data_IF_852583857555
#
_entry.id   IF_852583857555
#
_cell.length_a   1.000
_cell.length_b   1.000
_cell.length_c   1.000
_cell.angle_alpha   90.00
_cell.angle_beta   90.00
_cell.angle_gamma   90.00
#
_symmetry.space_group_name_H-M   'P 1'
#
loop_
_entity.id
_entity.type
_entity.pdbx_description
1 polymer ?
#
# COMPACT_ATOMS: atom_id res chain seq x y z
N UNK A 1 -54.82 9.57 -43.16
CA UNK A 1 -54.03 10.46 -43.89
C UNK A 1 -52.42 9.45 -44.27
N UNK A 2 -51.92 9.44 -45.19
CA UNK A 2 -51.01 8.33 -46.04
C UNK A 2 -49.61 8.63 -45.98
N UNK A 3 -49.31 7.61 -44.92
CA UNK A 3 -47.42 7.84 -44.85
C UNK A 3 -46.90 7.46 -46.22
N UNK A 4 -45.90 8.19 -46.17
CA UNK A 4 -44.78 8.36 -47.64
C UNK A 4 -43.46 7.21 -47.09
N UNK A 5 -42.87 6.65 -47.99
CA UNK A 5 -42.02 5.73 -47.19
C UNK A 5 -40.51 6.28 -47.84
N UNK A 6 -39.25 6.22 -47.02
CA UNK A 6 -38.39 6.74 -47.22
C UNK A 6 -37.56 6.27 -47.90
N UNK A 7 -36.36 6.77 -49.11
CA UNK A 7 -35.53 6.24 -50.17
C UNK A 7 -34.28 5.32 -49.35
N UNK A 8 -34.34 4.20 -50.77
CA UNK A 8 -33.12 3.08 -50.36
C UNK A 8 -31.81 4.37 -51.06
N UNK A 9 -30.86 3.68 -49.69
CA UNK A 9 -29.62 4.07 -49.97
C UNK A 9 -28.76 2.55 -50.89
N UNK A 10 -27.78 3.00 -51.92
CA UNK A 10 -27.61 1.66 -52.88
C UNK A 10 -26.44 1.19 -52.17
N UNK A 11 -25.92 -0.35 -52.33
CA UNK A 11 -24.87 -1.00 -52.02
C UNK A 11 -23.81 -0.92 -52.93
N UNK A 12 -22.86 -0.71 -52.49
CA UNK A 12 -21.35 -0.70 -53.09
C UNK A 12 -20.71 -1.86 -53.05
N UNK A 13 -20.20 -2.84 -54.05
CA UNK A 13 -19.85 -3.90 -54.54
C UNK A 13 -18.38 -4.61 -53.48
N UNK A 14 -18.81 -6.12 -53.55
CA UNK A 14 -17.58 -6.80 -52.76
C UNK A 14 -16.13 -6.72 -53.85
N UNK A 15 -15.10 -5.95 -53.09
CA UNK A 15 -13.66 -6.58 -53.83
C UNK A 15 -13.12 -7.75 -53.12
N UNK A 16 -12.66 -8.63 -53.99
CA UNK A 16 -12.16 -9.92 -53.74
C UNK A 16 -10.88 -9.73 -53.41
N UNK A 17 -10.11 -10.20 -52.34
CA UNK A 17 -9.14 -10.40 -52.38
C UNK A 17 -9.02 -11.68 -52.23
N UNK A 18 -7.53 -11.45 -53.16
CA UNK A 18 -6.79 -12.66 -53.34
C UNK A 18 -6.04 -13.33 -52.37
N UNK A 19 -5.92 -14.78 -52.48
CA UNK A 19 -5.37 -15.55 -51.42
C UNK A 19 -3.71 -15.33 -51.95
N UNK A 20 -2.34 -15.29 -51.19
CA UNK A 20 -1.08 -15.60 -51.57
C UNK A 20 -1.13 -16.63 -50.42
N UNK A 21 -0.40 -17.62 -51.04
CA UNK A 21 -0.06 -18.96 -50.05
C UNK A 21 1.12 -18.58 -48.82
N UNK A 22 0.76 -19.54 -47.42
CA UNK A 22 1.82 -20.09 -46.94
C UNK A 22 3.02 -20.79 -47.27
N UNK A 23 4.21 -20.49 -47.24
CA UNK A 23 5.00 -21.27 -47.06
C UNK A 23 6.40 -20.41 -46.45
N UNK A 24 7.18 -21.46 -45.47
CA UNK A 24 8.15 -22.00 -44.46
C UNK A 24 8.46 -20.31 -43.50
N UNK A 25 8.14 -20.57 -42.59
CA UNK A 25 9.60 -20.56 -41.26
C UNK A 25 9.40 -21.03 -40.23
N UNK A 26 9.72 -22.56 -40.11
CA UNK A 26 10.39 -22.99 -39.08
C UNK A 26 11.48 -23.95 -39.35
N UNK A 27 12.40 -23.30 -38.41
CA UNK A 27 13.61 -23.51 -38.09
C UNK A 27 14.38 -22.59 -36.91
N UNK A 28 14.25 -22.67 -35.80
CA UNK A 28 15.03 -21.85 -35.31
C UNK A 28 14.82 -22.12 -33.95
N UNK A 29 14.43 -23.24 -33.23
CA UNK A 29 14.42 -23.08 -31.28
C UNK A 29 14.47 -24.53 -31.08
N UNK A 30 15.95 -24.95 -31.56
CA UNK A 30 16.81 -26.45 -30.52
C UNK A 30 17.94 -26.59 -30.28
N UNK A 31 18.45 -25.98 -29.84
CA UNK A 31 20.22 -26.19 -29.46
C UNK A 31 20.43 -25.66 -28.10
N UNK A 32 19.96 -25.80 -27.21
CA UNK A 32 20.99 -25.56 -25.94
C UNK A 32 20.03 -26.45 -24.90
N UNK A 33 20.13 -27.82 -24.83
CA UNK A 33 20.36 -28.56 -23.78
C UNK A 33 20.89 -29.95 -23.84
N UNK A 34 22.29 -29.98 -23.79
CA UNK A 34 23.05 -30.73 -23.15
C UNK A 34 24.68 -30.28 -22.92
N UNK A 35 25.18 -30.52 -21.92
CA UNK A 35 26.54 -30.09 -21.22
C UNK A 35 26.86 -29.74 -20.05
N UNK A 36 26.50 -30.11 -18.93
CA UNK A 36 27.22 -29.90 -17.96
C UNK A 36 27.08 -30.91 -16.87
N UNK A 37 27.61 -31.78 -17.21
CA UNK A 37 28.55 -32.89 -16.64
C UNK A 37 29.73 -33.29 -16.67
N UNK A 38 30.44 -32.84 -14.88
CA UNK A 38 31.77 -33.58 -14.79
C UNK A 38 32.88 -31.82 -14.23
N UNK A 39 33.44 -32.33 -13.16
CA UNK A 39 34.65 -31.59 -13.13
C UNK A 39 34.90 -31.01 -11.67
N UNK A 40 34.37 -31.46 -10.61
CA UNK A 40 35.23 -31.01 -9.32
C UNK A 40 36.98 -30.52 -9.75
N UNK A 41 37.21 -29.52 -9.44
CA UNK A 41 38.75 -28.94 -9.34
C UNK A 41 38.79 -27.79 -7.98
N UNK A 42 39.31 -28.11 -6.94
CA UNK A 42 39.67 -26.94 -6.22
C UNK A 42 40.61 -26.05 -6.80
N UNK A 43 40.19 -24.81 -6.57
CA UNK A 43 41.09 -23.50 -6.48
C UNK A 43 42.08 -23.29 -5.39
N UNK A 44 43.39 -23.14 -5.39
CA UNK A 44 43.85 -23.02 -4.17
C UNK A 44 43.76 -20.84 -3.45
N UNK A 45 43.81 -20.93 -1.98
CA UNK A 45 43.44 -19.49 -1.66
C UNK A 45 44.81 -18.87 -2.26
N UNK A 46 45.07 -17.31 -2.11
CA UNK A 46 45.77 -16.24 -2.25
C UNK A 46 46.47 -15.83 -1.22
N UNK A 47 47.85 -15.90 -1.28
CA UNK A 47 48.49 -15.34 0.06
C UNK A 47 48.21 -14.16 0.83
N UNK A 48 48.75 -14.07 1.76
CA UNK A 48 48.15 -12.75 2.91
C UNK A 48 49.62 -11.99 2.45
N UNK A 49 49.02 -10.86 2.18
CA UNK A 49 50.37 -9.70 2.31
C UNK A 49 50.78 -9.24 3.23
N UNK A 50 51.90 -9.26 3.58
CA UNK A 50 52.75 -8.37 4.84
C UNK A 50 52.35 -6.91 5.16
N UNK A 51 52.39 -6.37 6.09
CA UNK A 51 52.46 -4.80 6.10
C UNK A 51 53.73 -4.79 6.34
N UNK A 52 54.27 -3.48 5.54
CA UNK A 52 55.81 -2.66 5.78
C UNK A 52 55.17 -1.13 5.91
N UNK A 53 55.48 -1.31 6.73
CA UNK A 53 55.37 0.09 7.77
C UNK A 53 57.13 1.41 7.57
N UNK A 54 57.01 2.53 6.73
CA UNK A 54 58.17 3.39 7.15
C UNK A 54 56.92 4.74 6.94
N UNK A 55 57.83 5.50 7.61
CA UNK A 55 57.43 6.82 7.67
C UNK A 55 57.84 8.39 6.94
N UNK A 56 57.06 8.63 6.22
CA UNK A 56 57.50 9.80 5.12
C UNK A 56 56.61 11.23 6.08
N UNK A 57 57.59 11.60 6.93
CA UNK A 57 57.89 13.23 7.26
C UNK A 57 58.21 14.07 6.27
N UNK A 58 57.24 15.06 5.78
CA UNK A 58 57.77 16.15 4.83
C UNK A 58 56.34 17.43 5.86
N UNK A 59 56.95 18.22 5.98
CA UNK A 59 55.98 19.72 6.55
C UNK A 59 55.20 20.04 5.40
N UNK A 60 54.24 20.55 5.15
CA UNK A 60 53.50 21.54 3.73
C UNK A 60 52.58 21.92 5.02
N UNK A 61 52.50 23.21 4.92
CA UNK A 61 51.39 24.27 5.48
C UNK A 61 50.42 24.01 4.47
N UNK A 62 49.20 23.76 5.40
CA UNK A 62 47.78 23.60 5.00
C UNK A 62 47.36 24.86 4.61
N UNK A 63 46.85 25.12 3.17
CA UNK A 63 45.56 26.52 3.59
C UNK A 63 44.45 26.26 3.94
N UNK A 64 44.07 27.15 5.00
CA UNK A 64 43.15 27.34 5.96
C UNK A 64 41.87 27.01 5.06
N UNK A 65 41.51 25.54 5.80
CA UNK A 65 39.51 25.45 5.29
C UNK A 65 38.98 26.60 5.32
N UNK A 66 37.73 26.98 5.09
CA UNK A 66 36.75 28.20 5.52
C UNK A 66 36.28 27.24 6.78
N UNK A 67 35.88 28.28 7.79
CA UNK A 67 35.25 28.27 8.68
C UNK A 67 34.10 27.63 8.36
N UNK A 68 33.52 25.87 8.60
CA UNK A 68 32.42 25.73 8.81
C UNK A 68 31.49 26.14 10.07
N UNK A 69 30.53 27.51 9.59
CA UNK A 69 29.99 28.23 9.64
C UNK A 69 28.88 27.21 10.91
N UNK A 70 28.82 26.93 12.11
CA UNK A 70 28.23 25.96 12.89
C UNK A 70 26.51 26.28 12.34
N UNK A 71 26.11 25.42 11.54
CA UNK A 71 24.62 25.44 11.39
C UNK A 71 24.23 25.28 12.89
N UNK A 72 23.34 26.02 13.83
CA UNK A 72 22.52 26.01 14.87
C UNK A 72 21.45 24.50 14.46
N UNK A 73 21.93 23.81 15.91
CA UNK A 73 20.46 22.34 15.57
C UNK A 73 19.00 22.76 15.29
N UNK A 74 18.82 21.99 14.28
CA UNK A 74 16.96 22.19 13.81
C UNK A 74 16.67 22.15 15.00
N UNK A 75 15.68 22.72 15.51
CA UNK A 75 15.42 22.49 17.43
C UNK A 75 13.80 21.57 16.56
N UNK A 76 13.96 20.47 17.17
CA UNK A 76 13.25 19.47 17.12
C UNK A 76 12.01 20.13 17.35
N UNK A 77 11.15 19.77 16.03
CA UNK A 77 9.74 19.81 17.00
C UNK A 77 9.44 19.40 17.82
N UNK A 78 8.27 20.52 19.11
CA UNK A 78 7.91 19.22 20.34
C UNK A 78 6.88 18.62 19.69
N UNK A 79 6.88 17.24 19.61
CA UNK A 79 6.35 16.12 19.29
C UNK A 79 4.91 15.95 20.49
N UNK A 80 4.34 17.23 20.53
CA UNK A 80 3.07 17.01 21.28
C UNK A 80 1.62 16.44 19.76
N UNK A 81 1.66 15.12 20.30
CA UNK A 81 0.64 14.60 19.41
C UNK A 81 -0.47 15.75 19.04
N UNK A 82 -1.21 15.89 18.18
CA UNK A 82 -2.29 16.44 18.39
C UNK A 82 -3.31 16.72 18.88
N UNK A 83 -3.88 17.62 19.41
CA UNK A 83 -5.13 16.96 20.17
C UNK A 83 -6.10 16.36 19.69
N UNK A 84 -6.21 15.12 20.32
CA UNK A 84 -7.49 13.93 19.79
C UNK A 84 -6.95 13.20 19.45
N UNK A 85 -5.40 12.47 19.20
CA UNK A 85 -4.69 11.37 18.80
C UNK A 85 -5.51 9.94 19.64
N UNK A 86 -5.86 8.87 18.21
CA UNK A 86 -6.41 7.61 18.91
C UNK A 86 -5.61 7.04 20.04
N UNK A 87 -6.29 7.15 21.08
CA UNK A 87 -5.57 5.86 22.02
C UNK A 87 -5.55 4.56 21.71
N UNK A 88 -4.57 3.52 22.20
CA UNK A 88 -4.30 2.59 21.92
C UNK A 88 -5.29 1.45 22.72
N UNK A 89 -5.94 2.32 23.91
CA UNK A 89 -6.92 1.92 24.36
C UNK A 89 -8.49 1.83 23.33
N UNK A 90 -8.55 2.71 22.89
CA UNK A 90 -9.92 2.40 22.03
C UNK A 90 -9.84 1.70 20.75
N UNK A 91 -8.64 0.83 20.88
CA UNK A 91 -8.80 -0.30 19.66
C UNK A 91 -9.35 -1.85 20.06
N UNK A 92 -10.35 -2.43 20.15
CA UNK A 92 -10.82 -3.25 20.33
C UNK A 92 -9.96 -4.75 20.09
N UNK A 93 -9.18 -4.97 20.95
CA UNK A 93 -8.44 -6.44 20.56
C UNK A 93 -9.48 -7.86 20.17
N UNK A 94 -10.29 -8.06 21.05
CA UNK A 94 -11.44 -8.87 20.94
C UNK A 94 -12.49 -8.65 20.32
N UNK A 95 -12.75 -7.55 19.39
CA UNK A 95 -13.57 -7.53 17.93
C UNK A 95 -12.74 -7.96 17.21
N UNK A 96 -11.22 -7.49 17.07
CA UNK A 96 -10.40 -7.66 16.14
C UNK A 96 -10.29 -9.73 15.77
N UNK A 97 -10.17 -10.45 17.21
CA UNK A 97 -10.24 -11.49 17.03
C UNK A 97 -11.49 -12.45 16.50
N UNK A 98 -12.33 -11.86 17.10
CA UNK A 98 -13.62 -12.25 16.09
C UNK A 98 -13.88 -12.30 15.27
N UNK A 99 -13.24 -11.09 14.76
CA UNK A 99 -13.60 -11.05 12.96
C UNK A 99 -12.52 -12.08 12.39
N UNK A 100 -11.43 -12.31 12.72
CA UNK A 100 -10.24 -13.42 12.30
C UNK A 100 -11.34 -14.75 12.69
N UNK A 101 -11.67 -14.76 13.35
CA UNK A 101 -12.53 -16.50 13.56
C UNK A 101 -13.61 -16.46 13.08
N UNK A 102 -14.41 -15.47 12.73
CA UNK A 102 -15.41 -15.59 11.79
C UNK A 102 -15.05 -16.03 10.44
N UNK A 103 -13.80 -15.28 9.95
CA UNK A 103 -13.59 -15.27 8.66
C UNK A 103 -13.11 -16.90 8.37
N UNK A 104 -11.67 -16.93 9.46
CA UNK A 104 -11.23 -18.38 9.12
C UNK A 104 -12.28 -19.35 9.71
N UNK A 105 -13.66 -19.58 10.23
CA UNK A 105 -14.51 -20.01 10.52
C UNK A 105 -14.97 -20.82 9.02
N UNK A 106 -15.18 -20.04 8.25
CA UNK A 106 -15.71 -19.95 6.54
C UNK A 106 -14.79 -21.61 5.93
N UNK A 107 -13.75 -21.97 6.43
CA UNK A 107 -13.16 -22.93 5.98
C UNK A 107 -11.88 -22.90 5.04
N UNK A 108 -12.58 -22.07 4.00
CA UNK A 108 -11.71 -21.64 2.73
C UNK A 108 -12.42 -20.21 2.41
N UNK A 109 -11.66 -19.43 2.15
CA UNK A 109 -12.22 -18.23 1.16
C UNK A 109 -11.51 -18.08 0.04
N UNK A 110 -10.90 -19.36 -0.60
CA UNK A 110 -10.26 -19.20 -1.95
C UNK A 110 -11.27 -18.66 -3.47
N UNK A 111 -10.59 -17.55 -4.10
CA UNK A 111 -11.64 -17.04 -5.01
C UNK A 111 -12.41 -17.48 -5.75
N UNK A 112 -12.23 -18.98 -5.76
CA UNK A 112 -13.10 -19.36 -6.88
C UNK A 112 -13.97 -21.05 -6.15
N UNK A 113 -14.02 -20.51 -5.00
CA UNK A 113 -14.80 -21.17 -3.79
C UNK A 113 -16.19 -20.83 -3.91
N UNK A 114 -17.11 -21.24 -2.78
CA UNK A 114 -18.73 -20.96 -3.18
C UNK A 114 -18.47 -19.50 -3.14
N UNK A 115 -19.62 -18.59 -3.91
CA UNK A 115 -20.49 -17.45 -3.35
C UNK A 115 -21.97 -17.85 -2.46
N UNK A 116 -22.30 -18.39 -2.53
CA UNK A 116 -23.61 -18.60 -2.30
C UNK A 116 -24.01 -19.82 -0.87
N UNK A 117 -22.92 -20.10 -0.52
CA UNK A 117 -22.69 -20.93 1.03
C UNK A 117 -22.40 -20.44 1.64
N UNK A 118 -23.75 -20.37 3.07
CA UNK A 118 -23.30 -19.50 3.80
C UNK A 118 -22.11 -19.65 4.89
N UNK A 119 -21.83 -21.24 5.30
CA UNK A 119 -20.92 -21.61 5.98
C UNK A 119 -19.84 -21.89 5.53
N UNK A 120 -19.43 -21.55 4.10
CA UNK A 120 -17.82 -22.48 3.43
C UNK A 120 -17.92 -21.06 2.13
N UNK A 121 -16.58 -21.11 2.10
CA UNK A 121 -16.32 -20.18 1.05
C UNK A 121 -15.98 -18.96 1.32
N UNK A 122 -15.77 -18.39 -0.29
CA UNK A 122 -15.50 -16.67 -0.26
C UNK A 122 -16.62 -16.16 -0.07
N UNK A 123 -18.15 -16.96 -0.41
CA UNK A 123 -19.51 -15.79 0.00
C UNK A 123 -19.70 -15.70 1.64
N UNK A 124 -19.37 -16.69 2.28
CA UNK A 124 -19.45 -16.73 3.62
C UNK A 124 -18.63 -15.72 4.30
N UNK A 125 -17.21 -15.58 3.95
CA UNK A 125 -16.67 -14.12 4.20
C UNK A 125 -17.13 -12.93 3.95
N UNK A 126 -17.46 -12.78 2.68
CA UNK A 126 -18.46 -11.62 2.30
C UNK A 126 -19.40 -11.39 3.46
N UNK A 127 -20.40 -12.11 3.78
CA UNK A 127 -21.40 -11.83 4.14
C UNK A 127 -21.16 -11.89 5.74
N UNK A 128 -19.94 -12.04 6.59
CA UNK A 128 -19.53 -11.76 7.86
C UNK A 128 -19.02 -9.89 7.92
N UNK A 129 -18.50 -9.72 6.58
CA UNK A 129 -17.44 -8.70 6.37
C UNK A 129 -18.83 -7.57 6.69
N UNK A 130 -19.70 -8.00 5.11
CA UNK A 130 -21.06 -7.02 5.02
C UNK A 130 -21.69 -6.59 6.49
N UNK A 131 -21.81 -7.70 7.43
CA UNK A 131 -22.53 -7.76 8.69
C UNK A 131 -21.94 -6.84 10.21
N UNK A 132 -20.28 -6.79 9.67
CA UNK A 132 -19.78 -5.63 10.60
C UNK A 132 -19.73 -4.37 10.42
N UNK A 133 -19.95 -4.13 8.84
CA UNK A 133 -19.66 -2.85 8.46
C UNK A 133 -21.27 -2.52 8.31
N UNK A 134 -22.11 -2.98 8.32
CA UNK A 134 -23.51 -2.34 8.81
C UNK A 134 -24.08 -2.45 10.32
N UNK A 135 -23.60 -3.04 10.88
CA UNK A 135 -23.25 -2.74 12.36
C UNK A 135 -22.46 -1.33 12.71
N UNK A 136 -21.47 -1.18 12.28
CA UNK A 136 -20.85 0.00 12.25
C UNK A 136 -21.37 1.29 11.70
N UNK A 137 -22.36 0.92 10.53
CA UNK A 137 -23.36 2.13 10.20
C UNK A 137 -24.52 2.24 10.86
N UNK A 138 -24.71 1.16 10.74
CA UNK A 138 -25.68 1.70 11.94
C UNK A 138 -25.85 2.68 13.32
N UNK A 139 -24.39 1.99 14.14
CA UNK A 139 -24.10 2.69 15.13
C UNK A 139 -23.68 4.43 14.94
N UNK A 140 -22.87 4.18 13.95
CA UNK A 140 -22.80 5.90 13.25
C UNK A 140 -24.07 6.85 12.53
N UNK A 141 -24.36 6.58 12.93
CA UNK A 141 -26.16 6.92 12.33
C UNK A 141 -26.10 6.96 11.25
N UNK A 142 -26.06 5.79 10.68
CA UNK A 142 -26.08 5.56 8.47
C UNK A 142 -25.08 6.52 7.97
N UNK A 143 -24.50 6.82 8.59
CA UNK A 143 -23.43 7.75 7.28
C UNK A 143 -22.20 6.69 6.70
N UNK A 144 -21.76 5.74 7.28
CA UNK A 144 -21.16 4.47 6.63
C UNK A 144 -22.01 3.95 5.37
N UNK A 145 -21.72 4.30 3.99
CA UNK A 145 -22.40 4.10 2.88
C UNK A 145 -21.85 2.33 2.61
N UNK A 146 -22.51 1.40 2.52
CA UNK A 146 -21.93 -0.20 2.96
C UNK A 146 -22.57 -0.85 1.67
N UNK A 147 -21.43 -1.31 0.20
CA UNK A 147 -21.77 -1.86 -0.30
C UNK A 147 -20.98 -2.69 -1.34
N UNK A 148 -21.65 -3.42 -2.42
CA UNK A 148 -21.04 -5.00 -2.73
C UNK A 148 -20.57 -4.40 -4.23
N UNK A 149 -19.51 -3.98 -4.72
CA UNK A 149 -18.97 -3.79 -5.73
C UNK A 149 -18.77 -5.18 -6.74
N UNK A 150 -19.90 -5.72 -7.66
CA UNK A 150 -19.55 -6.96 -8.42
C UNK A 150 -18.92 -6.78 -9.84
N UNK A 151 -18.08 -7.90 -10.28
CA UNK A 151 -16.99 -7.67 -11.24
C UNK A 151 -16.67 -8.95 -11.76
N UNK A 152 -16.45 -9.16 -13.01
CA UNK A 152 -15.78 -10.43 -13.37
C UNK A 152 -14.68 -9.96 -14.33
N UNK A 153 -13.34 -11.33 -13.76
CA UNK A 153 -12.12 -10.99 -14.40
C UNK A 153 -11.20 -12.10 -14.56
N UNK A 154 -10.32 -11.85 -15.79
CA UNK A 154 -9.92 -13.18 -15.88
C UNK A 154 -7.56 -13.22 -15.96
N UNK A 155 -7.56 -14.37 -14.91
CA UNK A 155 -6.34 -14.28 -15.06
C UNK A 155 -5.50 -16.19 -15.13
N UNK A 156 -4.62 -16.07 -14.78
CA UNK A 156 -3.83 -17.54 -14.84
C UNK A 156 -4.57 -18.09 -13.69
N UNK A 157 -4.04 -17.45 -13.12
CA UNK A 157 -4.84 -18.48 -11.33
C UNK A 157 -6.66 -18.80 -11.73
N UNK A 158 -7.42 -18.05 -12.32
CA UNK A 158 -8.91 -18.46 -12.83
C UNK A 158 -9.05 -18.93 -13.75
N UNK A 159 -8.10 -20.10 -14.41
CA UNK A 159 -8.08 -20.83 -15.13
C UNK A 159 -7.97 -20.38 -16.52
N UNK A 160 -7.89 -18.98 -16.96
CA UNK A 160 -7.42 -18.26 -17.88
C UNK A 160 -9.13 -18.23 -18.29
N UNK A 161 -9.91 -18.38 -17.39
CA UNK A 161 -11.56 -17.82 -17.83
C UNK A 161 -12.06 -17.15 -17.12
N UNK A 162 -12.90 -16.18 -17.44
CA UNK A 162 -13.77 -15.26 -16.24
C UNK A 162 -14.28 -15.66 -15.42
N UNK A 163 -14.19 -14.93 -13.99
CA UNK A 163 -14.51 -15.31 -12.88
C UNK A 163 -15.08 -14.11 -11.94
N UNK A 164 -16.45 -14.59 -11.47
CA UNK A 164 -17.40 -13.85 -10.64
C UNK A 164 -16.23 -13.73 -9.23
N UNK A 165 -16.00 -12.27 -9.19
CA UNK A 165 -15.38 -11.86 -8.11
C UNK A 165 -16.23 -10.29 -7.23
N UNK A 166 -16.72 -10.49 -5.76
CA UNK A 166 -16.82 -9.31 -5.25
C UNK A 166 -15.99 -8.35 -4.64
N UNK A 167 -16.03 -6.93 -4.61
CA UNK A 167 -15.35 -6.34 -3.36
C UNK A 167 -16.74 -6.03 -2.35
N UNK A 168 -16.19 -5.90 -0.97
CA UNK A 168 -16.57 -4.95 0.11
C UNK A 168 -16.32 -3.46 0.06
N UNK A 169 -17.55 -2.44 0.52
CA UNK A 169 -16.73 -1.61 -0.06
C UNK A 169 -17.34 -0.42 1.04
N UNK A 170 -17.08 0.38 1.86
CA UNK A 170 -17.67 1.27 3.19
C UNK A 170 -17.00 2.48 2.52
N UNK A 171 -17.99 3.36 2.23
CA UNK A 171 -17.84 4.89 2.04
C UNK A 171 -17.92 5.77 3.52
N UNK A 172 -17.20 6.09 3.89
CA UNK A 172 -17.74 7.72 4.85
C UNK A 172 -17.56 8.67 4.13
N UNK A 173 -18.15 9.66 3.38
CA UNK A 173 -18.48 10.44 2.87
C UNK A 173 -17.66 11.80 3.37
N UNK A 174 -17.02 12.62 2.85
CA UNK A 174 -16.00 14.00 3.45
C UNK A 174 -16.91 15.12 3.24
N UNK A 175 -16.89 15.49 4.29
CA UNK A 175 -17.81 16.52 4.77
C UNK A 175 -17.29 18.42 3.58
N UNK A 176 -16.37 18.31 3.52
CA UNK A 176 -15.89 19.42 3.01
C UNK A 176 -16.17 19.58 0.83
N UNK A 177 -17.29 19.65 0.55
CA UNK A 177 -17.10 20.25 -1.10
C UNK A 177 -15.76 20.08 -1.50
N UNK A 178 -14.70 20.43 -1.23
CA UNK A 178 -13.64 20.80 -1.84
C UNK A 178 -12.66 19.53 -2.23
N UNK A 179 -12.80 19.00 -0.69
CA UNK A 179 -11.94 17.63 -0.53
C UNK A 179 -13.28 15.91 -0.47
N UNK A 180 -14.48 16.11 -0.80
CA UNK A 180 -15.32 15.37 -0.73
C UNK A 180 -14.97 14.45 -1.95
N UNK A 181 -13.71 14.40 -2.87
CA UNK A 181 -13.96 13.35 -3.87
C UNK A 181 -12.36 13.01 -3.79
N UNK A 182 -11.81 13.95 -2.67
CA UNK A 182 -10.32 12.54 -2.33
C UNK A 182 -10.40 11.97 -1.23
N UNK A 183 -10.29 10.57 -1.57
CA UNK A 183 -10.42 9.36 -0.70
C UNK A 183 -9.28 9.10 0.03
N UNK A 184 -9.41 8.98 1.13
CA UNK A 184 -8.03 8.28 1.89
C UNK A 184 -8.89 6.69 1.79
N UNK A 185 -7.85 5.57 1.91
CA UNK A 185 -8.53 4.22 2.01
C UNK A 185 -7.66 3.26 2.70
N UNK A 186 -8.44 2.41 3.46
CA UNK A 186 -7.46 1.39 4.03
C UNK A 186 -8.10 -0.27 3.38
N UNK A 187 -7.61 -0.97 3.04
CA UNK A 187 -7.73 -2.60 3.06
C UNK A 187 -6.97 -3.24 3.35
N UNK A 188 -7.60 -4.62 3.84
CA UNK A 188 -7.51 -6.28 3.08
C UNK A 188 -7.60 -7.29 2.07
N UNK A 189 -7.29 -8.49 1.56
CA UNK A 189 -7.70 -9.05 0.72
C UNK A 189 -8.66 -10.52 1.72
N UNK A 190 -9.50 -10.11 1.66
CA UNK A 190 -10.77 -11.60 2.16
C UNK A 190 -10.64 -12.82 1.46
N UNK A 191 -10.35 -13.22 0.61
CA UNK A 191 -9.87 -14.50 -0.44
C UNK A 191 -8.61 -14.61 0.56
N UNK A 192 -7.77 -15.79 0.36
CA UNK A 192 -7.70 -17.13 1.38
C UNK A 192 -7.29 -18.14 -0.12
N UNK A 193 -5.70 -18.36 0.73
CA UNK A 193 -4.78 -19.49 -0.93
C UNK A 193 -4.34 -20.79 0.11
N UNK A 194 -4.57 -22.31 -0.46
CA UNK A 194 -4.06 -23.10 0.67
C UNK A 194 -2.84 -23.70 -0.26
N UNK A 195 -2.03 -24.71 0.00
CA UNK A 195 -0.69 -25.42 -0.38
C UNK A 195 -1.10 -25.51 -2.32
N UNK A 196 -2.04 -25.74 -2.67
CA UNK A 196 -2.96 -26.05 -4.05
C UNK A 196 -3.29 -24.90 -4.41
N UNK A 197 -2.52 -23.65 -5.16
CA UNK A 197 -3.07 -22.55 -5.53
C UNK A 197 -4.53 -22.36 -6.55
N UNK A 198 -5.04 -23.07 -6.78
CA UNK A 198 -5.44 -23.60 -7.56
C UNK A 198 -6.82 -25.07 -7.05
N UNK A 199 -6.44 -25.06 -6.03
CA UNK A 199 -7.73 -26.18 -5.37
C UNK A 199 -8.74 -25.15 -4.08
N UNK A 200 -10.09 -24.78 -4.77
CA UNK A 200 -10.72 -23.77 -4.31
C UNK A 200 -11.63 -24.51 -3.25
N UNK A 201 -11.02 -26.07 -2.87
CA UNK A 201 -12.02 -26.88 -1.70
C UNK A 201 -11.32 -26.88 -0.93
N UNK A 202 -9.85 -26.86 -0.91
CA UNK A 202 -9.05 -27.51 0.21
C UNK A 202 -9.54 -26.76 1.14
N UNK A 203 -9.15 -26.88 2.77
CA UNK A 203 -9.02 -25.69 3.60
C UNK A 203 -7.70 -24.66 3.93
N UNK A 204 -8.46 -23.62 3.51
CA UNK A 204 -7.35 -21.95 3.83
C UNK A 204 -7.94 -21.11 4.71
N UNK A 205 -7.64 -21.73 6.45
CA UNK A 205 -8.60 -20.36 7.10
C UNK A 205 -7.71 -18.71 6.94
N UNK A 206 -6.67 -18.74 6.42
CA UNK A 206 -6.32 -17.11 6.05
C UNK A 206 -6.16 -16.49 7.55
N UNK A 207 -5.62 -16.97 8.31
CA UNK A 207 -5.60 -15.98 9.72
C UNK A 207 -5.20 -14.87 9.68
N UNK A 208 -4.26 -14.91 9.05
CA UNK A 208 -2.62 -13.76 9.00
C UNK A 208 -2.97 -13.58 7.17
N UNK A 209 -3.08 -14.11 6.66
CA UNK A 209 -3.13 -13.74 5.06
C UNK A 209 -4.67 -14.33 4.24
N UNK A 210 -5.41 -13.15 4.24
CA UNK A 210 -5.55 -11.84 4.61
C UNK A 210 -6.84 -11.72 5.60
N UNK A 211 -7.17 -12.40 6.63
CA UNK A 211 -8.32 -11.89 7.53
C UNK A 211 -7.53 -10.71 8.87
N UNK A 212 -6.39 -10.69 8.62
CA UNK A 212 -5.35 -9.89 9.40
C UNK A 212 -5.65 -8.44 9.25
N UNK A 213 -5.52 -8.44 8.02
CA UNK A 213 -5.39 -6.74 7.01
C UNK A 213 -7.43 -6.27 6.57
N UNK A 214 -8.09 -7.91 6.81
CA UNK A 214 -9.53 -7.07 6.72
C UNK A 214 -10.38 -6.90 8.18
N UNK A 215 -9.46 -7.43 9.61
CA UNK A 215 -9.63 -6.71 10.53
C UNK A 215 -9.61 -5.23 10.81
N UNK A 216 -7.91 -5.29 10.24
CA UNK A 216 -7.65 -3.80 10.39
C UNK A 216 -8.47 -2.99 9.71
N UNK A 217 -9.28 -3.43 8.41
CA UNK A 217 -9.94 -2.36 7.84
C UNK A 217 -11.20 -1.84 8.59
N UNK A 218 -11.74 -2.91 9.03
CA UNK A 218 -13.05 -2.92 10.03
C UNK A 218 -13.18 -1.83 11.48
N UNK A 219 -12.23 -2.65 12.14
CA UNK A 219 -11.84 -1.83 13.04
C UNK A 219 -11.26 -0.13 13.05
N UNK A 220 -10.72 0.27 11.63
CA UNK A 220 -10.49 1.63 11.56
C UNK A 220 -12.04 2.25 11.24
N UNK A 221 -12.55 1.54 10.50
CA UNK A 221 -14.11 1.86 9.95
C UNK A 221 -14.73 2.15 11.60
N UNK A 222 -14.73 0.98 12.88
CA UNK A 222 -15.28 1.10 13.81
C UNK A 222 -15.17 2.67 14.88
N UNK A 223 -13.31 2.80 14.71
CA UNK A 223 -13.04 3.75 15.25
C UNK A 223 -13.32 5.11 14.77
N UNK A 224 -13.83 5.13 13.21
CA UNK A 224 -13.60 6.66 12.70
C UNK A 224 -15.32 7.05 12.42
N UNK A 225 -15.56 5.72 12.13
CA UNK A 225 -17.20 6.17 11.60
C UNK A 225 -18.37 5.31 12.29
N UNK A 226 -18.35 5.02 13.91
CA UNK A 226 -18.95 4.66 14.72
C UNK A 226 -19.41 5.65 15.08
N UNK A 227 -18.86 7.14 15.53
CA UNK A 227 -19.19 7.99 16.34
C UNK A 227 -19.87 9.24 15.24
N UNK A 228 -21.66 9.15 15.33
CA UNK A 228 -22.19 9.96 15.04
C UNK A 228 -21.65 11.28 14.37
N UNK A 229 -20.86 12.29 15.59
CA UNK A 229 -21.04 13.77 15.88
C UNK A 229 -19.59 13.48 14.82
N UNK A 230 -18.57 12.49 14.97
CA UNK A 230 -17.67 12.79 13.67
C UNK A 230 -17.65 13.35 12.39
N UNK A 231 -16.53 13.79 11.57
CA UNK A 231 -16.77 14.53 10.37
C UNK A 231 -14.93 14.70 10.16
N UNK A 232 -14.51 14.58 8.81
CA UNK A 232 -13.92 14.18 7.95
C UNK A 232 -13.68 14.89 6.91
N UNK A 233 -12.90 15.96 6.91
CA UNK A 233 -13.39 16.93 5.32
C UNK A 233 -12.82 15.98 4.03
N UNK A 234 -12.44 15.19 3.88
CA UNK A 234 -12.12 13.65 3.17
C UNK A 234 -12.91 12.92 2.71
N UNK A 235 -13.24 11.81 1.85
CA UNK A 235 -14.00 10.90 1.95
C UNK A 235 -12.77 10.17 2.86
N UNK A 236 -13.02 9.06 3.49
CA UNK A 236 -12.58 7.99 3.89
C UNK A 236 -13.44 6.09 3.18
N UNK A 237 -12.80 5.73 2.93
CA UNK A 237 -12.89 4.16 1.97
C UNK A 237 -12.61 3.03 3.33
N UNK A 238 -13.34 2.24 3.22
CA UNK A 238 -13.06 0.70 3.96
C UNK A 238 -13.21 -0.28 2.84
N UNK A 239 -12.09 -1.32 2.76
CA UNK A 239 -12.64 -1.99 1.84
C UNK A 239 -11.81 -3.63 2.28
N UNK A 240 -12.84 -4.26 1.56
CA UNK A 240 -12.27 -5.72 1.95
C UNK A 240 -12.08 -6.24 -0.06
N UNK A 241 -11.21 -6.57 -0.51
CA UNK A 241 -10.86 -6.84 -1.69
C UNK A 241 -10.99 -8.10 -1.87
N UNK A 242 -11.09 -8.90 -3.29
CA UNK A 242 -11.35 -10.33 -3.62
C UNK A 242 -10.34 -10.61 -4.52
N UNK A 243 -9.85 -12.31 -5.12
CA UNK A 243 -8.48 -12.56 -6.13
C UNK A 243 -7.20 -11.85 -6.04
N UNK A 244 -6.94 -11.20 -5.05
CA UNK A 244 -5.30 -11.05 -4.46
C UNK A 244 -4.84 -12.12 -4.82
N UNK A 245 -4.62 -12.99 -4.35
CA UNK A 245 -4.36 -14.53 -4.35
C UNK A 245 -4.44 -14.95 -6.21
N UNK A 246 -5.62 -14.34 -6.85
CA UNK A 246 -5.36 -15.11 -8.50
C UNK A 246 -4.78 -13.70 -8.80
N UNK A 247 -4.15 -12.50 -8.27
CA UNK A 247 -3.34 -11.97 -8.94
C UNK A 247 -3.51 -10.51 -8.97
N UNK A 248 -4.06 -10.11 -7.97
CA UNK A 248 -4.70 -8.34 -7.36
C UNK A 248 -5.62 -8.01 -8.34
N UNK A 249 -6.72 -9.13 -8.44
CA UNK A 249 -7.88 -8.96 -9.22
C UNK A 249 -8.60 -7.81 -8.81
N UNK A 250 -9.01 -7.87 -7.32
CA UNK A 250 -10.16 -6.96 -6.63
C UNK A 250 -9.63 -5.43 -6.59
N UNK A 251 -8.24 -5.35 -5.98
CA UNK A 251 -7.31 -4.45 -6.08
C UNK A 251 -7.08 -3.30 -7.70
N UNK A 252 -7.12 -3.95 -8.52
CA UNK A 252 -6.58 -3.68 -9.72
C UNK A 252 -8.73 -2.82 -10.45
N UNK A 253 -9.64 -3.74 -9.98
CA UNK A 253 -10.77 -3.48 -10.18
C UNK A 253 -11.01 -2.16 -9.63
N UNK A 254 -10.74 -2.18 -7.89
CA UNK A 254 -11.10 -0.82 -7.18
C UNK A 254 -10.81 0.26 -7.58
N UNK A 255 -9.07 0.35 -8.12
CA UNK A 255 -8.47 1.49 -8.84
C UNK A 255 -9.05 1.73 -9.90
N UNK A 256 -9.93 1.05 -10.76
CA UNK A 256 -10.60 1.84 -11.56
C UNK A 256 -11.73 1.98 -11.43
N UNK A 257 -12.96 1.36 -10.83
CA UNK A 257 -13.66 1.82 -10.00
C UNK A 257 -13.89 3.11 -9.76
N UNK A 258 -12.90 3.68 -8.73
CA UNK A 258 -12.45 5.15 -7.90
C UNK A 258 -12.50 6.08 -9.21
N UNK A 259 -10.97 5.61 -10.44
CA UNK A 259 -11.56 6.74 -11.31
C UNK A 259 -12.67 6.77 -12.14
N UNK A 260 -13.72 5.69 -12.28
CA UNK A 260 -14.25 6.14 -13.35
C UNK A 260 -15.34 6.83 -12.22
N UNK A 261 -15.61 6.50 -11.14
CA UNK A 261 -16.88 7.69 -9.87
C UNK A 261 -15.89 9.04 -9.57
N UNK A 262 -14.74 9.55 -10.43
CA UNK A 262 -13.95 10.80 -10.34
C UNK A 262 -13.70 10.86 -9.23
N UNK A 263 -13.20 9.54 -8.23
CA UNK A 263 -12.15 10.16 -6.77
C UNK A 263 -10.99 10.04 -7.29
N UNK A 264 -9.93 11.02 -6.20
CA UNK A 264 -8.25 11.26 -6.38
C UNK A 264 -8.06 10.79 -5.41
N UNK A 265 -6.97 9.48 -5.69
CA UNK A 265 -6.88 8.78 -4.21
C UNK A 265 -5.93 9.81 -3.50
N UNK A 266 -6.05 10.19 -2.31
CA UNK A 266 -4.94 10.99 -1.24
C UNK A 266 -4.30 10.12 -0.90
N UNK A 267 -4.59 9.00 -0.53
CA UNK A 267 -3.74 7.61 -0.02
C UNK A 267 -4.25 6.00 -0.06
N UNK A 268 -3.52 5.19 0.23
CA UNK A 268 -3.83 3.94 -0.06
C UNK A 268 -3.00 3.20 1.37
N UNK A 269 -3.98 2.54 2.29
CA UNK A 269 -3.42 1.83 3.49
C UNK A 269 -3.70 0.59 3.04
N UNK A 270 -2.73 -0.45 2.11
CA UNK A 270 -2.76 -1.79 1.97
C UNK A 270 -2.32 -2.50 3.24
N UNK A 271 -3.01 -3.56 4.13
CA UNK A 271 -2.73 -4.60 5.10
C UNK A 271 -3.06 -5.98 4.38
N UNK A 272 -1.39 -6.61 4.64
CA UNK A 272 -1.65 -7.81 4.28
C UNK A 272 -0.68 -8.45 4.87
N UNK A 273 -0.53 -9.81 5.47
CA UNK A 273 -0.20 -10.51 6.79
C UNK A 273 0.06 -9.51 7.54
N UNK A 274 -0.41 -8.76 8.36
CA UNK A 274 -0.51 -8.09 9.90
C UNK A 274 -0.70 -8.61 11.25
N UNK A 275 -0.93 -10.11 11.09
CA UNK A 275 -1.44 -10.34 12.48
C UNK A 275 -0.81 -10.69 13.22
N UNK A 276 1.13 -11.07 13.16
CA UNK A 276 2.18 -12.21 13.90
C UNK A 276 3.16 -11.37 13.13
N UNK A 277 3.92 -11.55 14.89
CA UNK A 277 5.35 -11.18 14.78
C UNK A 277 6.16 -12.42 15.71
N UNK A 278 6.74 -13.29 14.93
CA UNK A 278 7.59 -13.27 15.24
C UNK A 278 9.19 -13.31 15.61
N UNK A 279 9.24 -12.18 15.70
CA UNK A 279 10.83 -11.34 15.68
C UNK A 279 11.29 -11.41 17.18
N UNK A 280 12.13 -12.31 17.65
CA UNK A 280 12.70 -12.40 18.62
C UNK A 280 12.99 -11.09 19.36
N UNK A 281 12.80 -10.54 20.42
CA UNK A 281 13.63 -9.72 20.98
C UNK A 281 13.34 -7.73 20.35
N UNK A 282 12.79 -7.88 19.34
CA UNK A 282 13.29 -6.75 18.87
C UNK A 282 11.57 -5.52 19.06
N UNK A 283 12.05 -4.04 18.83
CA UNK A 283 10.70 -3.11 18.75
C UNK A 283 9.80 -4.39 17.20
N UNK A 284 8.74 -4.47 17.70
CA UNK A 284 7.78 -4.93 16.93
C UNK A 284 7.05 -4.12 15.80
N UNK A 285 8.30 -3.44 14.82
CA UNK A 285 7.64 -2.87 13.84
C UNK A 285 7.04 -3.15 13.12
N UNK A 286 5.74 -2.97 12.32
CA UNK A 286 5.05 -3.44 11.53
C UNK A 286 5.95 -2.85 10.00
N UNK A 287 6.31 -3.41 8.98
CA UNK A 287 6.80 -3.20 7.67
C UNK A 287 6.33 -2.42 6.85
N UNK A 288 6.71 -0.91 6.20
CA UNK A 288 5.95 0.21 5.49
C UNK A 288 6.27 -0.27 4.64
N UNK A 289 5.90 -0.85 3.42
CA UNK A 289 6.32 -0.95 1.83
C UNK A 289 6.11 0.00 0.82
N UNK A 290 7.14 0.79 0.54
CA UNK A 290 6.85 2.13 -0.47
C UNK A 290 7.62 2.11 -1.85
N UNK A 291 7.31 2.05 -2.64
CA UNK A 291 8.22 2.18 -4.03
C UNK A 291 8.27 3.75 -4.72
N UNK A 292 9.71 4.01 -4.93
CA UNK A 292 10.17 5.23 -5.92
C UNK A 292 9.69 5.09 -7.44
N UNK A 293 9.71 6.14 -7.62
CA UNK A 293 9.13 6.47 -8.83
C UNK A 293 10.39 6.36 -9.86
N UNK A 294 9.88 6.28 -11.55
CA UNK A 294 11.26 5.93 -12.32
C UNK A 294 11.78 7.21 -12.27
N UNK A 295 13.13 6.77 -13.00
CA UNK A 295 14.60 7.60 -12.66
C UNK A 295 14.84 7.94 -11.44
N UNK A 296 14.66 6.73 -10.54
CA UNK A 296 15.04 7.20 -8.98
C UNK A 296 14.43 9.09 -8.29
N UNK A 297 13.39 9.35 -8.52
CA UNK A 297 12.57 10.39 -7.75
C UNK A 297 11.86 9.76 -6.84
N UNK A 298 11.70 10.78 -5.96
CA UNK A 298 10.90 9.90 -4.70
C UNK A 298 8.85 10.51 -5.73
N UNK A 299 8.59 8.67 -4.93
CA UNK A 299 6.87 8.73 -5.56
C UNK A 299 6.23 9.28 -4.48
N UNK A 300 4.79 9.37 -5.14
CA UNK A 300 3.47 9.86 -4.04
C UNK A 300 3.75 8.71 -2.59
N UNK A 301 4.31 7.64 -3.21
CA UNK A 301 4.00 5.94 -1.84
C UNK A 301 5.38 6.36 -0.96
N UNK A 302 6.42 7.23 -1.44
CA UNK A 302 7.11 7.16 -0.31
C UNK A 302 6.83 8.28 0.11
N UNK A 303 6.16 9.27 0.39
CA UNK A 303 5.65 10.44 0.96
C UNK A 303 4.42 9.96 2.05
N UNK A 304 3.75 9.33 1.18
CA UNK A 304 2.98 8.86 2.12
C UNK A 304 3.68 7.73 3.30
N UNK A 305 4.50 7.24 3.14
CA UNK A 305 4.75 6.28 4.26
C UNK A 305 5.85 7.17 5.28
N UNK A 306 5.98 8.20 4.55
CA UNK A 306 6.46 9.08 5.65
C UNK A 306 5.96 9.43 6.52
N UNK A 307 4.82 10.41 6.21
CA UNK A 307 3.50 10.98 6.65
C UNK A 307 2.96 9.93 8.00
N UNK A 308 2.53 8.65 7.43
CA UNK A 308 2.64 7.76 8.09
C UNK A 308 2.99 7.66 9.22
N UNK A 309 4.71 7.37 9.18
CA UNK A 309 5.56 7.48 10.13
C UNK A 309 5.94 8.44 10.98
N UNK A 310 5.70 9.37 10.62
CA UNK A 310 5.64 11.04 11.59
C UNK A 310 4.46 10.35 12.32
N UNK A 311 3.55 10.40 11.58
CA UNK A 311 2.06 9.75 12.46
C UNK A 311 1.90 9.01 13.72
N UNK A 312 2.64 7.87 12.99
CA UNK A 312 2.37 6.89 14.31
C UNK A 312 3.67 6.77 14.78
N UNK A 313 4.86 7.25 14.43
CA UNK A 313 6.20 7.73 15.28
C UNK A 313 7.01 6.15 15.07
N UNK A 314 8.52 6.84 15.13
CA UNK A 314 9.53 5.51 14.16
C UNK A 314 9.57 4.14 14.75
N UNK A 315 9.06 4.34 16.19
CA UNK A 315 8.60 2.74 17.14
C UNK A 315 8.11 2.17 16.59
N UNK A 316 6.81 2.50 15.99
CA UNK A 316 5.20 1.87 15.56
C UNK A 316 5.93 1.08 14.05
N UNK A 317 6.30 1.66 13.01
CA UNK A 317 6.81 1.71 11.89
C UNK A 317 8.10 1.70 11.40
N UNK A 318 8.41 0.84 10.32
CA UNK A 318 9.50 0.34 9.67
C UNK A 318 9.69 0.57 8.05
N UNK A 319 10.32 1.77 7.74
CA UNK A 319 9.56 2.30 6.45
C UNK A 319 10.57 1.50 5.58
N UNK A 320 10.31 0.64 4.44
CA UNK A 320 10.88 0.26 3.47
C UNK A 320 10.54 0.66 2.54
N UNK A 321 11.79 1.51 1.75
CA UNK A 321 11.97 2.13 0.10
C UNK A 321 12.30 0.93 -0.47
N UNK A 322 10.84 0.05 -1.04
CA UNK A 322 10.75 -1.17 -1.92
C UNK A 322 9.05 -1.04 -2.41
N UNK A 323 9.13 -1.81 -3.87
CA UNK A 323 7.86 -1.82 -3.65
C UNK A 323 6.81 -3.01 -2.96
N UNK A 324 8.07 -3.62 -2.63
CA UNK A 324 7.30 -5.05 -1.98
C UNK A 324 8.57 -5.91 -1.62
N UNK A 325 8.26 -6.95 -1.14
CA UNK A 325 9.04 -8.19 -0.74
C UNK A 325 9.84 -8.80 -2.44
N UNK A 326 10.62 -9.51 -2.11
CA UNK A 326 11.15 -9.65 -3.81
C UNK A 326 10.57 -11.37 -4.11
N UNK A 327 9.67 -10.69 -5.47
CA UNK A 327 9.35 -11.70 -6.41
C UNK A 327 7.80 -11.70 -5.60
N UNK A 328 7.19 -10.42 -4.97
CA UNK A 328 6.13 -10.87 -4.57
C UNK A 328 5.42 -9.51 -4.81
N UNK A 329 4.31 -9.32 -4.57
CA UNK A 329 2.74 -8.52 -4.73
C UNK A 329 2.26 -7.89 -3.71
N UNK A 330 1.05 -6.82 -3.75
CA UNK A 330 0.16 -6.75 -2.96
C UNK A 330 -0.95 -5.67 -3.38
N UNK A 331 -1.94 -5.35 -2.80
CA UNK A 331 -2.97 -4.96 -3.50
C UNK A 331 -2.40 -3.30 -3.79
N UNK A 332 -1.75 -2.56 -2.78
CA UNK A 332 -1.10 -1.47 -3.25
C UNK A 332 -0.49 -1.34 -4.62
N UNK A 333 -0.04 -2.25 -5.23
CA UNK A 333 0.53 -2.40 -6.97
C UNK A 333 -0.02 -1.52 -7.62
N UNK A 334 -1.18 -2.32 -7.90
CA UNK A 334 -2.04 -1.41 -8.99
C UNK A 334 -2.03 0.10 -8.61
N UNK A 335 -2.58 0.49 -7.95
CA UNK A 335 -1.98 2.17 -7.43
C UNK A 335 -0.84 2.90 -7.58
N UNK A 336 0.44 2.46 -6.99
CA UNK A 336 1.37 2.86 -7.33
C UNK A 336 2.28 2.82 -8.61
N UNK A 337 1.43 1.46 -9.88
CA UNK A 337 1.72 1.44 -10.87
C UNK A 337 0.95 2.05 -11.81
N UNK A 338 0.15 2.99 -11.79
CA UNK A 338 -0.92 4.07 -11.75
C UNK A 338 0.02 5.67 -11.36
N UNK A 339 1.28 5.66 -10.06
CA UNK A 339 1.77 7.23 -9.84
C UNK A 339 0.62 7.38 -8.68
N UNK A 340 -0.15 6.54 -8.07
CA UNK A 340 -1.09 7.11 -7.35
C UNK A 340 -0.45 6.79 -5.72
N UNK A 341 -0.54 7.40 -4.44
CA UNK A 341 -0.15 7.24 -3.39
C UNK A 341 -0.08 5.70 -2.61
N UNK A 342 -0.24 4.67 -2.68
CA UNK A 342 -0.76 3.27 -2.21
C UNK A 342 0.86 2.72 -1.03
N UNK A 343 0.81 2.26 -0.30
CA UNK A 343 1.71 1.75 0.83
C UNK A 343 1.14 0.52 1.11
N UNK A 344 1.96 -0.64 1.17
CA UNK A 344 2.11 -1.85 2.22
C UNK A 344 2.41 -2.00 3.22
N UNK A 345 1.36 -2.53 4.66
CA UNK A 345 1.86 -2.97 5.60
C UNK A 345 1.47 -4.46 5.64
N UNK A 346 2.86 -5.23 6.69
CA UNK A 346 3.10 -6.23 6.81
C UNK A 346 4.00 -6.39 7.70
N UNK A 347 3.99 -7.95 8.34
CA UNK A 347 4.60 -7.89 9.93
C UNK A 347 6.33 -7.92 9.66
N UNK A 348 6.80 -8.26 10.78
CA UNK A 348 8.24 -8.11 11.07
C UNK A 348 8.92 -8.99 10.43
N UNK A 349 8.38 -10.08 10.33
CA UNK A 349 9.17 -11.73 10.01
C UNK A 349 7.82 -12.66 9.92
N UNK A 350 7.90 -12.89 8.47
CA UNK A 350 7.04 -14.12 7.68
C UNK A 350 7.36 -15.14 8.35
N UNK A 351 6.50 -16.17 8.53
CA UNK A 351 6.26 -17.22 9.00
C UNK A 351 5.63 -18.62 7.66
N UNK A 352 6.33 -18.82 7.33
CA UNK A 352 5.89 -19.28 5.58
C UNK A 352 5.09 -20.97 5.88
N UNK A 353 5.64 -21.26 6.92
CA UNK A 353 4.86 -22.32 7.33
C UNK A 353 3.13 -21.90 7.88
N UNK A 354 3.10 -20.65 7.95
CA UNK A 354 1.87 -20.53 8.39
C UNK A 354 0.72 -19.40 7.10
N UNK A 355 1.61 -19.31 6.31
CA UNK A 355 1.12 -18.77 4.65
C UNK A 355 0.94 -19.62 3.65
N UNK A 356 -0.20 -19.50 3.18
CA UNK A 356 -0.25 -20.04 1.94
C UNK A 356 -0.51 -21.57 2.12
N UNK A 357 -0.38 -22.12 3.21
CA UNK A 357 -0.55 -23.75 3.83
C UNK A 357 -1.90 -24.26 3.72
N UNK A 358 -2.20 -25.32 3.51
CA UNK A 358 -3.30 -26.09 3.79
C UNK A 358 -2.99 -26.89 5.32
N UNK A 359 -3.64 -26.68 6.53
CA UNK A 359 -3.81 -26.71 7.89
C UNK A 359 -3.04 -28.54 7.86
N UNK A 360 -2.40 -28.82 8.78
CA UNK A 360 -1.45 -30.44 8.49
C UNK A 360 -0.42 -30.36 9.76
N UNK A 361 -0.33 -31.63 10.23
CA UNK A 361 0.98 -31.60 11.15
C UNK A 361 2.35 -32.74 10.41
N UNK A 362 2.91 -32.38 10.13
CA UNK A 362 3.91 -32.66 9.04
C UNK A 362 5.46 -33.12 9.76
N UNK A 363 6.07 -34.22 10.11
CA UNK A 363 6.94 -34.20 10.61
C UNK A 363 7.31 -33.45 11.82
N UNK A 364 6.33 -32.98 13.01
CA UNK A 364 6.06 -32.66 13.99
C UNK A 364 6.11 -31.12 14.31
N UNK A 365 5.87 -30.48 12.91
CA UNK A 365 5.79 -29.31 12.75
C UNK A 365 4.28 -28.65 11.86
N UNK A 366 3.72 -28.05 13.18
CA UNK A 366 2.15 -27.65 12.67
C UNK A 366 2.28 -26.72 11.42
N UNK A 367 1.33 -26.59 10.73
CA UNK A 367 1.52 -25.57 9.16
C UNK A 367 0.00 -25.45 8.98
N UNK A 368 -0.41 -24.34 8.44
CA UNK A 368 -1.69 -24.07 8.06
C UNK A 368 -1.48 -22.15 8.76
N UNK A 369 -2.41 -21.37 8.03
CA UNK A 369 -2.86 -20.03 8.47
C UNK A 369 -3.66 -19.66 9.17
N UNK A 370 -3.71 -20.39 10.70
CA UNK A 370 -4.88 -20.18 12.19
C UNK A 370 -4.86 -19.59 12.78
N UNK A 371 -5.68 -19.02 13.86
CA UNK A 371 -6.21 -17.68 14.55
C UNK A 371 -4.86 -17.80 15.45
N UNK A 372 -4.40 -19.06 15.95
CA UNK A 372 -3.79 -19.51 17.17
C UNK A 372 -2.31 -18.80 17.04
N UNK A 373 -2.11 -19.06 15.85
CA UNK A 373 -0.30 -17.86 15.61
C UNK A 373 -0.53 -16.81 15.71
N UNK A 374 -1.73 -16.07 15.88
CA UNK A 374 -1.56 -14.29 15.69
C UNK A 374 -1.14 -13.38 17.18
N UNK A 375 -0.67 -12.55 16.84
CA UNK A 375 -0.31 -11.31 18.28
C UNK A 375 -1.57 -10.66 18.34
N UNK A 376 -2.48 -10.70 18.84
CA UNK A 376 -3.58 -9.45 18.86
C UNK A 376 -3.35 -8.16 19.40
N UNK A 377 -2.33 -8.05 20.45
CA UNK A 377 -1.89 -7.11 20.94
C UNK A 377 -0.64 -6.24 19.50
N UNK A 378 0.10 -6.83 18.76
CA UNK A 378 0.78 -6.19 17.52
C UNK A 378 -0.55 -5.78 16.95
N UNK A 379 -1.49 -6.55 16.12
CA UNK A 379 -2.28 -6.52 15.12
C UNK A 379 -3.14 -5.24 15.73
N UNK A 380 -3.57 -5.11 17.07
CA UNK A 380 -4.22 -3.69 17.55
C UNK A 380 -3.02 -2.58 17.24
N UNK A 381 -2.13 -2.64 17.35
CA UNK A 381 -0.91 -1.46 17.37
C UNK A 381 -1.06 -1.27 15.57
N UNK A 382 -0.83 -2.19 15.00
CA UNK A 382 -1.35 -1.91 13.29
C UNK A 382 -2.44 -1.19 13.10
N UNK A 383 -3.67 -1.76 13.72
CA UNK A 383 -5.04 -1.30 13.73
C UNK A 383 -5.52 0.57 14.21
N UNK A 384 -4.24 0.87 15.13
CA UNK A 384 -4.17 1.93 15.46
C UNK A 384 -3.33 3.10 14.88
N UNK A 385 -2.10 2.61 14.18
CA UNK A 385 -1.73 3.46 13.31
C UNK A 385 -2.33 3.41 11.82
N UNK A 386 -3.56 2.80 11.03
CA UNK A 386 -4.14 2.57 10.35
C UNK A 386 -5.27 4.03 10.48
N UNK A 387 -5.59 3.59 11.48
CA UNK A 387 -6.81 4.47 11.66
C UNK A 387 -6.99 5.85 12.12
N UNK A 388 -5.22 6.27 12.96
CA UNK A 388 -4.77 7.65 13.16
C UNK A 388 -4.47 8.24 12.05
N UNK A 389 -3.39 7.27 11.32
CA UNK A 389 -3.11 8.17 10.17
C UNK A 389 -4.51 8.39 8.89
N UNK A 390 -5.46 7.55 8.65
CA UNK A 390 -6.49 7.56 8.33
C UNK A 390 -7.07 9.30 8.32
N UNK A 391 -7.12 9.26 10.10
CA UNK A 391 -8.06 10.57 10.48
C UNK A 391 -7.20 11.59 10.48
N UNK A 392 -5.97 11.19 10.71
CA UNK A 392 -5.20 13.16 10.03
C UNK A 392 -5.09 13.44 8.84
N UNK A 393 -4.83 12.44 7.86
CA UNK A 393 -5.14 12.84 6.52
C UNK A 393 -6.37 13.16 5.68
N UNK A 394 -7.14 12.15 6.23
CA UNK A 394 -8.51 13.29 6.36
C UNK A 394 -9.47 14.18 6.80
N UNK A 395 -8.85 14.41 7.86
CA UNK A 395 -8.72 16.23 8.48
C UNK A 395 -7.53 17.28 8.00
N UNK A 396 -6.56 16.58 7.14
CA UNK A 396 -5.91 17.54 6.59
C UNK A 396 -6.57 18.89 5.70
N UNK A 397 -5.68 20.09 5.98
CA UNK A 397 -5.78 21.04 5.27
C UNK A 397 -5.96 20.67 3.97
N UNK A 398 -6.37 21.79 2.60
CA UNK A 398 -6.06 21.48 1.10
C UNK A 398 -4.63 21.84 0.74
N UNK A 399 -4.01 20.48 -0.05
CA UNK A 399 -2.60 20.55 -0.54
C UNK A 399 -2.54 21.85 -1.33
N UNK A 400 -1.31 22.53 -0.64
CA UNK A 400 -0.61 23.64 -2.04
C UNK A 400 -0.65 23.46 -3.40
N UNK A 401 -1.14 23.86 -3.99
CA UNK A 401 -1.42 24.04 -5.49
C UNK A 401 -0.07 24.65 -6.32
N UNK A 402 0.24 24.49 -7.73
CA UNK A 402 1.51 24.69 -9.12
C UNK A 402 2.63 25.05 -7.89
N UNK A 403 3.27 24.05 -6.63
CA UNK A 403 4.49 23.85 -6.18
C UNK A 403 5.31 23.80 -7.67
N UNK A 404 6.26 25.08 -7.18
CA UNK A 404 7.75 24.95 -8.05
C UNK A 404 8.95 25.12 -7.18
N UNK A 405 9.84 24.33 -7.54
CA UNK A 405 11.46 24.52 -7.38
C UNK A 405 12.13 25.03 -8.57
N UNK A 406 13.08 25.33 -8.09
CA UNK A 406 14.10 26.10 -9.13
C UNK A 406 15.18 26.58 -8.63
N UNK A 407 16.54 26.43 -9.24
CA UNK A 407 17.68 27.07 -8.52
C UNK A 407 19.17 25.94 -9.21
N UNK A 408 18.33 25.25 -10.43
CA UNK A 408 19.28 23.73 -10.85
C UNK A 408 20.80 24.09 -11.01
N UNK A 409 20.97 25.31 -10.94
CA UNK A 409 22.46 25.90 -11.44
C UNK A 409 23.55 27.12 -10.51
N UNK A 410 21.95 27.06 -9.29
CA UNK A 410 23.22 27.80 -8.25
C UNK A 410 22.52 27.31 -7.08
N UNK A 411 23.71 27.43 -5.55
CA UNK A 411 23.29 26.80 -4.71
C UNK A 411 22.12 27.08 -3.97
N UNK A 412 21.01 27.61 -3.93
CA UNK A 412 20.07 28.27 -3.67
C UNK A 412 18.64 27.76 -3.95
N UNK A 413 17.91 26.98 -3.61
CA UNK A 413 17.13 26.76 -4.03
C UNK A 413 15.20 27.93 -3.70
N UNK A 414 14.74 28.09 -5.02
CA UNK A 414 13.42 28.73 -4.81
C UNK A 414 12.37 28.22 -5.27
N UNK A 415 11.53 27.94 -3.69
CA UNK A 415 10.01 27.50 -3.64
C UNK A 415 9.37 28.04 -3.81
N UNK A 416 8.35 27.96 -4.36
CA UNK A 416 7.14 28.86 -4.72
C UNK A 416 5.58 28.04 -4.91
N UNK A 417 4.20 28.64 -4.00
CA UNK A 417 3.16 27.23 -4.33
C UNK A 417 2.20 28.52 -4.70
N UNK A 418 0.82 27.80 -4.61
CA UNK A 418 -0.19 28.99 -4.35
C UNK A 418 -1.21 28.07 -3.50
N UNK A 419 -1.46 29.10 -2.59
CA UNK A 419 -2.04 28.86 -1.15
C UNK A 419 -3.37 28.54 -1.60
N UNK A 420 -3.75 27.56 -1.04
CA UNK A 420 -5.43 26.95 -0.82
C UNK A 420 -5.78 28.30 0.10
N UNK A 421 -7.57 28.22 -0.19
CA UNK A 421 -8.14 29.25 0.58
C UNK A 421 -8.73 28.12 1.07
N UNK A 422 -8.04 27.80 2.49
CA UNK A 422 -8.31 27.18 3.24
C UNK A 422 -8.27 27.67 5.09
N UNK A 423 -9.71 27.81 5.86
CA UNK A 423 -9.88 28.19 6.73
C UNK A 423 -8.91 27.47 8.15
N UNK A 424 -9.25 26.07 7.81
CA UNK A 424 -8.20 25.36 8.56
C UNK A 424 -6.64 25.82 8.45
N UNK A 425 -6.14 26.45 7.61
CA UNK A 425 -4.58 26.63 7.00
C UNK A 425 -4.04 27.35 8.25
N UNK A 426 -3.02 27.20 9.19
CA UNK A 426 -2.42 28.01 9.98
C UNK A 426 -0.96 28.17 8.92
N UNK A 427 -0.30 28.06 7.95
CA UNK A 427 0.49 28.59 7.14
C UNK A 427 1.35 27.59 6.51
N UNK A 428 2.39 27.47 6.07
CA UNK A 428 2.93 26.01 5.68
C UNK A 428 4.20 26.15 6.26
N UNK A 429 4.78 25.09 6.43
CA UNK A 429 6.43 24.49 6.73
C UNK A 429 7.16 23.83 5.39
N UNK A 430 8.14 24.55 5.33
CA UNK A 430 8.93 23.92 4.32
C UNK A 430 9.85 22.97 4.46
N UNK A 431 10.06 21.88 4.41
CA UNK A 431 10.25 19.96 4.94
C UNK A 431 11.41 19.96 3.22
N UNK A 432 12.78 19.86 3.86
CA UNK A 432 13.59 19.49 2.81
C UNK A 432 14.58 18.20 3.51
N UNK A 433 15.41 17.30 2.71
CA UNK A 433 16.23 16.22 2.88
C UNK A 433 17.28 15.70 2.12
N UNK A 434 18.66 15.85 2.26
CA UNK A 434 19.09 15.19 1.70
C UNK A 434 19.01 13.93 0.50
N UNK A 435 19.52 13.45 -0.23
CA UNK A 435 18.70 12.52 -1.18
C UNK A 435 19.11 10.75 -0.54
N UNK A 436 19.97 11.09 0.49
CA UNK A 436 20.64 10.14 0.88
C UNK A 436 19.92 10.19 2.44
N UNK A 437 19.43 10.88 2.86
CA UNK A 437 18.37 10.87 4.38
C UNK A 437 17.40 10.26 4.07
N UNK A 438 16.48 9.45 4.62
CA UNK A 438 15.10 8.73 4.22
C UNK A 438 13.79 9.92 5.05
N UNK A 439 14.27 10.76 6.15
CA UNK A 439 13.49 11.82 6.84
C UNK A 439 13.49 13.02 6.43
N UNK A 440 12.19 13.52 6.66
CA UNK A 440 12.64 14.67 6.32
C UNK A 440 12.72 15.63 7.18
N UNK A 441 13.41 17.22 7.11
CA UNK A 441 14.25 17.77 8.04
C UNK A 441 13.14 18.92 7.93
N UNK A 442 13.19 19.67 9.29
CA UNK A 442 12.10 21.57 9.05
C UNK A 442 13.24 22.29 9.12
N UNK A 443 12.95 22.79 7.68
CA UNK A 443 14.01 23.88 7.43
C UNK A 443 13.58 25.17 8.61
N UNK A 444 12.28 25.73 7.70
CA UNK A 444 11.40 27.14 8.33
C UNK A 444 10.15 26.94 8.83
N UNK A 445 10.05 27.07 10.04
CA UNK A 445 8.65 27.05 10.29
C UNK A 445 7.98 27.60 9.49
N UNK A 446 6.38 28.16 10.21
CA UNK A 446 5.08 27.83 9.35
C UNK A 446 5.75 29.48 9.27
N UNK A 447 5.02 29.65 7.42
CA UNK A 447 4.88 30.40 6.55
C UNK A 447 3.96 31.12 5.92
N UNK A 448 3.55 32.46 6.21
CA UNK A 448 2.29 32.76 5.16
C UNK A 448 2.64 32.77 4.02
N UNK A 449 3.71 32.92 3.61
CA UNK A 449 3.87 33.56 1.80
C UNK A 449 4.18 32.31 1.07
N UNK A 450 3.79 32.66 0.17
CA UNK A 450 3.60 31.82 -1.03
C UNK A 450 4.92 31.30 -2.36
N UNK A 451 6.00 31.27 -1.42
CA UNK A 451 7.33 31.58 -1.74
C UNK A 451 8.82 31.71 -0.46
N UNK A 452 9.68 31.08 -0.74
CA UNK A 452 10.93 30.82 -0.27
C UNK A 452 12.14 30.69 -0.95
N UNK A 453 13.15 31.31 -0.39
CA UNK A 453 14.41 31.14 -0.70
C UNK A 453 15.25 29.90 0.28
N UNK A 454 15.84 28.99 -0.22
CA UNK A 454 16.62 28.01 1.02
C UNK A 454 18.20 28.40 1.02
N UNK A 455 18.60 29.45 0.95
CA UNK A 455 20.33 29.70 0.83
C UNK A 455 21.18 28.67 1.76
N UNK A 456 22.24 27.88 0.33
CA UNK A 456 23.52 27.13 0.34
C UNK A 456 22.16 25.46 0.43
N UNK A 457 21.02 25.57 -0.21
CA UNK A 457 20.29 24.21 -0.24
C UNK A 457 20.17 23.65 -1.67
N UNK A 458 21.00 23.24 -2.02
CA UNK A 458 21.17 22.85 -3.55
C UNK A 458 20.22 21.90 -3.97
N UNK A 459 19.44 22.13 -5.05
CA UNK A 459 18.39 20.84 -5.64
C UNK A 459 19.49 19.87 -6.21
N UNK A 460 20.47 19.87 -6.06
CA UNK A 460 21.74 18.51 -6.90
C UNK A 460 21.25 17.75 -5.56
N UNK A 461 21.35 17.84 -3.97
CA UNK A 461 21.77 17.29 -2.63
C UNK A 461 20.41 16.86 -2.47
N UNK A 462 19.10 17.59 -2.37
CA UNK A 462 18.27 17.45 -1.57
C UNK A 462 16.54 17.74 -2.73
N UNK A 463 15.82 16.71 -1.71
CA UNK A 463 14.33 16.73 -1.91
C UNK A 463 13.43 18.00 -1.08
N UNK A 464 12.36 18.53 -1.50
CA UNK A 464 11.85 19.64 -0.83
C UNK A 464 10.38 19.04 -1.10
#
# INVERSE_FOLDING_TARGET
>A
MRLRPAPRVPRRPHRRRRRLPHLALVALAALVALGALAASAAAPAPPAAAALAAPLNTAGRDPAEPSQGKSAPAAALPKAPPAGTLARAAVDEAALRAIIEELAACGTRHALSSWTDPQRGIGCGRDHILARFAAISRAGGGRLQVSVDRFEATAPRTGGKPAPLENVLAFLPGSDPALAKTVYLVSGHFDSMPSSVMDPAADAPGADDDASGVAVAIESARLLAGDPARRYRATLLFAAVSGEEQGLLGSTHLRQYLEDHGYTIGGYLNNDIVGADFSPGAPHRVRLFSAGGPDGVDAPSRDLARAVEEIAGPDAVRLVFRLDRLGRGGDHRPFVEAGQPAVRFTEPLEDYAHEHQTPRLEGGREYGDLVKFLNFQFLGDVARVNAESLRQLALAPATPAEVTVSGGVTTDTHLAWTAPDDPDRAGFEILWRETTVPRWSVYQGATAAGETVLAGVSTDNHFF
#
